data_IF_925853046007
#
_entry.id   IF_925853046007
#
_cell.length_a   1.000
_cell.length_b   1.000
_cell.length_c   1.000
_cell.angle_alpha   90.00
_cell.angle_beta   90.00
_cell.angle_gamma   90.00
#
_symmetry.space_group_name_H-M   'P 1'
#
loop_
_entity.id
_entity.type
_entity.pdbx_description
1 polymer ?
#
# COMPACT_ATOMS: atom_id res chain seq x y z
N UNK A 1 -0.92 -15.52 9.72
CA UNK A 1 -1.35 -14.05 9.81
C UNK A 1 -1.97 -13.14 8.74
N UNK A 2 -3.24 -12.38 9.51
CA UNK A 2 -3.40 -12.08 8.42
C UNK A 2 -2.96 -10.84 7.57
N UNK A 3 -2.47 -10.57 7.70
CA UNK A 3 -1.19 -9.60 6.69
C UNK A 3 0.53 -10.64 6.47
N UNK A 4 0.65 -10.64 5.16
CA UNK A 4 1.81 -10.89 4.77
C UNK A 4 2.56 -9.84 4.18
N UNK A 5 3.74 -9.48 4.17
CA UNK A 5 4.39 -8.52 3.11
C UNK A 5 6.02 -9.74 2.65
N UNK A 6 6.03 -9.75 1.28
CA UNK A 6 6.59 -10.17 0.52
C UNK A 6 7.67 -8.83 -0.29
N UNK A 7 8.39 -8.83 0.11
CA UNK A 7 9.50 -8.18 -0.62
C UNK A 7 9.83 -8.76 -2.29
N UNK A 8 10.16 -7.82 -3.40
CA UNK A 8 10.61 -8.23 -4.68
C UNK A 8 11.58 -7.28 -4.95
N UNK A 9 13.16 -7.44 -4.61
CA UNK A 9 14.06 -6.70 -5.20
C UNK A 9 14.10 -5.99 -6.92
N UNK A 10 13.95 -7.28 -7.18
CA UNK A 10 14.31 -6.88 -8.84
C UNK A 10 12.85 -5.73 -9.17
N UNK A 11 11.80 -6.25 -8.91
CA UNK A 11 10.75 -5.48 -8.90
C UNK A 11 10.54 -3.95 -8.34
N UNK A 12 11.58 -3.72 -7.52
CA UNK A 12 11.39 -2.82 -6.36
C UNK A 12 9.97 -2.77 -5.64
N UNK A 13 9.50 -3.99 -5.26
CA UNK A 13 8.07 -3.95 -5.11
C UNK A 13 7.60 -4.34 -3.80
N UNK A 14 6.75 -3.88 -2.57
CA UNK A 14 6.56 -4.77 -1.43
C UNK A 14 4.83 -5.16 -1.90
N UNK A 15 4.76 -6.80 -1.63
CA UNK A 15 3.43 -7.03 -2.20
C UNK A 15 2.91 -6.74 -0.51
N UNK A 16 1.79 -6.63 -0.56
CA UNK A 16 1.20 -6.55 1.24
C UNK A 16 -0.48 -7.51 1.14
N UNK A 17 -0.52 -8.91 1.75
CA UNK A 17 -1.80 -9.23 1.15
C UNK A 17 -2.49 -9.46 2.76
N UNK A 18 -3.44 -8.98 2.49
CA UNK A 18 -4.54 -8.76 3.67
C UNK A 18 -5.80 -10.10 3.29
N UNK A 19 -5.50 -10.89 4.49
CA UNK A 19 -6.50 -11.84 4.58
C UNK A 19 -7.38 -11.29 6.13
N UNK A 20 -8.88 -11.73 5.78
CA UNK A 20 -9.45 -11.61 7.07
C UNK A 20 -9.19 -10.32 7.83
N UNK A 21 -9.87 -9.46 9.08
CA UNK A 21 -9.46 -8.41 9.52
C UNK A 21 -7.84 -7.89 9.67
N UNK A 22 -7.39 -6.79 9.36
CA UNK A 22 -6.18 -6.96 10.11
C UNK A 22 -6.33 -5.48 10.56
N UNK A 23 -5.60 -5.50 11.91
CA UNK A 23 -5.56 -4.40 13.07
C UNK A 23 -4.74 -3.78 12.21
N UNK A 24 -4.60 -2.21 12.70
CA UNK A 24 -3.54 -1.40 12.41
C UNK A 24 -1.95 -2.03 12.84
N UNK A 25 -1.80 -2.83 14.27
CA UNK A 25 -0.30 -3.06 14.61
C UNK A 25 0.27 -4.09 14.11
N UNK A 26 -0.69 -5.43 13.43
CA UNK A 26 -0.39 -6.30 12.64
C UNK A 26 0.02 -5.65 11.05
N UNK A 27 -0.64 -4.22 10.77
CA UNK A 27 0.00 -3.69 9.41
C UNK A 27 0.99 -3.25 9.44
N UNK A 28 1.54 -2.31 10.75
CA UNK A 28 2.74 -1.10 11.32
C UNK A 28 3.96 -2.55 10.95
N UNK A 29 3.28 -3.66 12.04
CA UNK A 29 4.74 -4.91 12.48
C UNK A 29 5.29 -5.21 10.92
N UNK A 30 4.08 -5.80 9.73
CA UNK A 30 4.52 -6.31 8.52
C UNK A 30 5.42 -4.99 7.63
N UNK A 31 5.06 -3.79 7.82
CA UNK A 31 5.34 -2.82 7.03
C UNK A 31 7.30 -2.78 7.60
N UNK A 32 7.18 -2.58 8.86
CA UNK A 32 7.96 -1.96 9.70
C UNK A 32 9.29 -3.40 9.08
N UNK A 33 8.83 -4.37 9.26
CA UNK A 33 9.82 -5.81 9.01
C UNK A 33 10.21 -5.68 7.65
N UNK A 34 9.21 -5.06 6.96
CA UNK A 34 9.63 -5.18 5.40
C UNK A 34 10.66 -4.12 5.21
N UNK A 35 10.88 -2.93 6.21
CA UNK A 35 11.04 -2.01 5.70
C UNK A 35 13.02 -2.24 6.54
N UNK A 36 13.07 -2.93 7.32
CA UNK A 36 14.11 -3.31 7.81
C UNK A 36 14.89 -4.44 7.16
N UNK A 37 14.51 -5.36 6.04
CA UNK A 37 15.18 -6.04 4.87
C UNK A 37 16.06 -5.26 4.29
N UNK A 38 17.30 -6.31 4.25
CA UNK A 38 18.10 -5.28 3.71
C UNK A 38 18.29 -5.33 2.05
N UNK A 39 17.44 -5.66 1.83
CA UNK A 39 16.95 -5.60 -0.04
C UNK A 39 16.08 -4.45 -0.05
N UNK A 40 15.34 -3.87 1.23
CA UNK A 40 14.52 -2.90 1.27
C UNK A 40 15.17 -0.96 0.59
N UNK A 41 15.22 -0.59 -0.03
CA UNK A 41 15.52 0.86 -0.36
C UNK A 41 14.36 1.72 -0.18
N UNK A 42 14.43 2.92 0.13
CA UNK A 42 13.08 4.07 -0.01
C UNK A 42 13.06 4.33 -1.74
N UNK A 43 11.27 4.64 -2.07
CA UNK A 43 11.09 4.22 -3.34
C UNK A 43 10.36 2.52 -4.19
N UNK A 44 10.43 1.77 -3.06
CA UNK A 44 10.02 0.98 -3.40
C UNK A 44 8.32 1.11 -3.50
N UNK A 45 7.46 0.24 -4.53
CA UNK A 45 6.23 0.59 -4.55
C UNK A 45 5.35 -0.58 -3.47
N UNK A 46 4.08 0.09 -3.58
CA UNK A 46 3.44 -1.11 -2.70
C UNK A 46 2.51 -1.44 -3.15
N UNK A 47 1.63 -2.76 -3.60
CA UNK A 47 0.65 -3.43 -4.01
C UNK A 47 -0.03 -4.01 -2.91
N UNK A 48 -1.07 -3.51 -2.32
CA UNK A 48 -1.70 -3.89 -0.62
C UNK A 48 -3.05 -4.27 -1.76
N UNK A 49 -3.07 -5.64 -1.13
CA UNK A 49 -4.29 -6.60 -2.25
C UNK A 49 -5.05 -6.60 -0.63
N UNK A 50 -6.46 -6.76 -0.98
CA UNK A 50 -7.43 -6.37 -0.02
C UNK A 50 -8.98 -7.15 -0.18
N UNK A 51 -8.87 -8.03 -1.61
CA UNK A 51 -9.66 -9.06 -1.44
C UNK A 51 -10.19 -9.69 -0.95
N UNK A 52 -9.30 -10.78 -0.20
CA UNK A 52 -9.39 -11.42 0.80
C UNK A 52 -10.05 -10.96 1.92
N UNK A 53 -10.13 -9.81 2.44
CA UNK A 53 -10.16 -9.14 3.65
C UNK A 53 -11.37 -8.44 3.89
N UNK A 54 -11.54 -8.53 5.07
CA UNK A 54 -12.97 -7.68 6.01
C UNK A 54 -12.32 -6.05 5.65
N UNK A 55 -13.18 -5.53 4.85
CA UNK A 55 -13.13 -4.01 4.68
C UNK A 55 -12.41 -2.89 6.11
N UNK A 56 -11.51 -2.42 5.99
CA UNK A 56 -11.15 -1.47 7.46
C UNK A 56 -11.95 -0.75 7.44
N UNK A 57 -11.54 -0.55 8.62
CA UNK A 57 -12.58 0.88 9.77
C UNK A 57 -11.97 2.29 9.07
N UNK A 58 -12.25 3.46 9.83
CA UNK A 58 -12.12 4.82 9.40
C UNK A 58 -10.96 5.01 10.26
N UNK A 59 -11.02 4.18 10.97
CA UNK A 59 -9.91 4.87 12.42
C UNK A 59 -8.75 3.55 12.00
N UNK A 60 -8.47 2.44 11.16
CA UNK A 60 -7.26 1.98 10.59
C UNK A 60 -6.72 3.18 9.51
N UNK A 61 -7.63 3.50 8.50
CA UNK A 61 -7.35 4.25 7.20
C UNK A 61 -6.45 5.54 8.26
N UNK A 62 -7.49 6.00 8.78
CA UNK A 62 -6.31 7.11 10.05
C UNK A 62 -5.30 7.07 10.23
N UNK A 63 -5.33 5.78 10.71
CA UNK A 63 -3.75 5.02 11.39
C UNK A 63 -2.55 5.11 10.61
N UNK A 64 -2.92 4.33 9.27
CA UNK A 64 -1.89 4.03 7.90
C UNK A 64 -2.04 5.42 7.83
N UNK A 65 -2.63 6.52 7.25
CA UNK A 65 -2.03 7.99 6.80
C UNK A 65 -1.21 8.54 8.01
N UNK A 66 -1.55 8.21 9.01
CA UNK A 66 -0.24 8.98 9.94
C UNK A 66 0.73 7.86 9.96
N UNK A 67 0.73 6.76 9.92
CA UNK A 67 1.82 5.87 9.67
C UNK A 67 2.97 6.65 8.59
N UNK A 68 2.05 6.84 7.54
CA UNK A 68 2.90 6.97 6.26
C UNK A 68 3.52 8.29 6.50
N UNK A 69 2.64 9.26 7.29
CA UNK A 69 3.86 10.61 7.45
C UNK A 69 4.50 10.78 8.00
N UNK A 70 4.58 9.76 9.36
CA UNK A 70 5.73 9.34 10.21
C UNK A 70 6.80 8.96 9.76
N UNK A 71 6.55 8.19 8.80
CA UNK A 71 7.98 7.30 8.32
C UNK A 71 7.74 7.90 6.46
N UNK A 72 7.57 9.41 6.33
CA UNK A 72 7.35 9.16 4.95
C UNK A 72 8.78 9.47 4.43
N UNK A 73 10.25 9.48 4.64
CA UNK A 73 11.30 9.04 4.30
C UNK A 73 11.60 7.58 3.84
N UNK A 74 10.55 6.40 4.94
CA UNK A 74 11.01 5.43 4.16
C UNK A 74 10.20 5.11 2.96
N UNK A 75 9.52 5.67 2.24
CA UNK A 75 8.19 5.35 1.41
C UNK A 75 9.02 6.01 0.33
N UNK A 76 9.92 6.96 0.78
CA UNK A 76 10.25 7.55 -0.48
C UNK A 76 9.54 8.42 -1.80
N UNK A 77 9.80 7.59 -2.84
CA UNK A 77 8.81 8.57 -4.20
C UNK A 77 7.86 7.04 -4.33
N UNK A 78 7.68 5.98 -3.31
CA UNK A 78 6.80 5.24 -3.67
C UNK A 78 5.27 5.40 -4.67
N UNK A 79 4.94 4.39 -5.12
CA UNK A 79 3.41 4.39 -5.36
C UNK A 79 2.97 3.26 -4.59
N UNK A 80 1.62 3.40 -4.27
CA UNK A 80 0.79 2.34 -3.55
C UNK A 80 -0.49 2.57 -3.81
N UNK A 81 -0.71 0.90 -4.82
CA UNK A 81 -1.67 0.62 -5.69
C UNK A 81 -2.47 -0.29 -4.19
N UNK A 82 -3.66 -0.09 -4.32
CA UNK A 82 -4.66 -1.07 -3.49
C UNK A 82 -5.66 -1.72 -4.34
N UNK A 83 -5.99 -2.82 -4.09
CA UNK A 83 -6.74 -3.89 -5.08
C UNK A 83 -7.78 -4.16 -4.78
N UNK A 84 -8.59 -4.28 -4.69
CA UNK A 84 -10.10 -4.41 -4.17
C UNK A 84 -11.24 -5.24 -4.96
N UNK A 85 -11.69 -6.40 -4.63
CA UNK A 85 -13.15 -7.36 -5.11
C UNK A 85 -14.59 -6.74 -5.30
N UNK A 86 -15.25 -5.44 -3.76
CA UNK A 86 -16.10 -5.07 -3.59
C UNK A 86 -16.61 -4.09 -3.22
N UNK A 87 -17.23 -3.49 -3.07
CA UNK A 87 -17.84 -2.01 -3.61
C UNK A 87 -17.64 -1.60 -1.87
N UNK A 88 -18.25 -2.35 -0.92
CA UNK A 88 -17.56 -1.71 0.59
C UNK A 88 -15.89 -1.83 0.62
N UNK A 89 -15.18 -2.78 0.25
CA UNK A 89 -13.80 -2.80 0.05
C UNK A 89 -13.45 -1.45 -0.61
N UNK A 90 -14.07 -1.24 -1.79
CA UNK A 90 -13.76 -0.09 -2.59
C UNK A 90 -14.16 1.41 -1.72
N UNK A 91 -15.22 1.35 -1.36
CA UNK A 91 -15.45 2.49 -0.76
C UNK A 91 -14.22 2.65 0.39
N UNK A 92 -13.86 2.22 1.35
CA UNK A 92 -12.69 1.99 2.27
C UNK A 92 -11.68 2.39 1.72
N UNK A 93 -11.18 1.65 0.54
CA UNK A 93 -10.00 2.14 -0.34
C UNK A 93 -9.80 3.46 -0.94
N UNK A 94 -10.88 4.30 -1.62
CA UNK A 94 -10.97 5.28 -1.91
C UNK A 94 -10.80 6.91 -0.86
N UNK A 95 -10.97 6.17 0.61
CA UNK A 95 -10.86 6.84 1.80
C UNK A 95 -9.59 6.90 1.98
N UNK A 96 -8.66 5.62 1.82
CA UNK A 96 -7.68 5.47 2.10
C UNK A 96 -6.44 6.67 1.43
N UNK A 97 -7.05 6.53 0.05
CA UNK A 97 -6.53 7.45 -1.36
C UNK A 97 -6.44 8.52 -1.07
N UNK A 98 -7.87 9.18 -0.71
CA UNK A 98 -7.97 10.39 -0.10
C UNK A 98 -6.62 10.77 1.32
N UNK A 99 -7.04 10.12 1.87
CA UNK A 99 -5.97 10.38 3.08
C UNK A 99 -4.28 10.23 2.84
N UNK A 100 -4.09 9.29 2.21
CA UNK A 100 -2.93 9.38 1.78
C UNK A 100 -2.41 10.41 1.07
N UNK A 101 -3.13 10.92 0.54
CA UNK A 101 -2.87 12.02 -0.67
C UNK A 101 -2.54 13.27 0.64
N UNK A 102 -2.89 13.14 1.64
CA UNK A 102 -2.69 14.36 2.95
C UNK A 102 -1.44 13.95 3.45
N UNK A 103 -0.80 12.75 3.08
CA UNK A 103 0.40 12.13 3.67
C UNK A 103 1.43 12.12 2.29
N UNK A 104 1.22 12.91 1.01
CA UNK A 104 2.20 13.18 0.02
C UNK A 104 2.40 11.68 -0.21
N UNK A 105 1.66 10.47 -0.39
CA UNK A 105 2.02 9.38 -0.58
C UNK A 105 1.03 9.53 -2.43
N UNK A 106 1.51 8.95 -3.51
CA UNK A 106 0.52 9.13 -4.47
C UNK A 106 -0.43 7.75 -4.61
N UNK A 107 -2.01 7.33 -4.37
CA UNK A 107 -2.35 5.78 -3.96
C UNK A 107 -3.59 6.21 -4.89
N UNK A 108 -3.55 5.30 -5.85
CA UNK A 108 -4.71 4.23 -6.43
C UNK A 108 -5.62 3.44 -6.16
N UNK A 109 -6.32 3.03 -6.62
CA UNK A 109 -7.39 1.89 -6.18
C UNK A 109 -7.92 1.01 -7.40
N UNK A 110 -7.78 -0.31 -7.36
CA UNK A 110 -8.03 -1.33 -8.50
C UNK A 110 -8.87 -2.54 -8.58
N UNK A 111 -9.55 -2.56 -9.38
CA UNK A 111 -10.38 -3.42 -9.28
C UNK A 111 -9.59 -5.01 -10.26
N UNK A 112 -8.11 -4.61 -10.49
CA UNK A 112 -7.65 -5.49 -11.45
C UNK A 112 -6.29 -5.43 -11.22
N UNK A 113 -5.49 -6.87 -10.54
CA UNK A 113 -4.32 -6.90 -10.54
C UNK A 113 -3.36 -6.75 -11.76
N UNK A 114 -3.60 -6.92 -12.93
CA UNK A 114 -2.61 -6.59 -14.58
C UNK A 114 -2.57 -5.38 -13.88
N UNK A 115 -3.89 -4.33 -14.17
CA UNK A 115 -3.84 -2.96 -13.96
C UNK A 115 -3.27 -2.23 -12.79
N UNK A 116 -3.32 -2.86 -12.08
CA UNK A 116 -2.67 -2.40 -10.46
C UNK A 116 -0.78 -2.38 -10.63
N UNK A 117 -0.57 -3.16 -10.85
CA UNK A 117 0.51 -3.95 -11.41
C UNK A 117 1.49 -2.81 -12.40
N UNK A 118 0.82 -2.89 -13.76
CA UNK A 118 0.75 -1.87 -14.85
C UNK A 118 1.23 -0.56 -14.36
N UNK A 119 0.21 0.27 -13.58
CA UNK A 119 0.64 1.47 -12.83
C UNK A 119 1.84 1.91 -12.06
N UNK A 120 2.21 0.71 -11.23
CA UNK A 120 2.99 0.47 -10.41
C UNK A 120 4.17 0.43 -10.81
N UNK A 121 4.29 -0.45 -12.44
CA UNK A 121 5.49 0.01 -12.80
C UNK A 121 5.86 0.77 -14.13
N UNK A 122 4.64 1.63 -14.50
CA UNK A 122 4.65 2.60 -15.22
C UNK A 122 5.65 3.73 -15.15
N UNK A 123 6.41 4.39 -15.90
CA UNK A 123 6.57 6.28 -15.48
C UNK A 123 6.30 7.23 -15.07
N UNK A 124 6.45 7.97 -14.04
CA UNK A 124 6.26 9.18 -13.79
C UNK A 124 6.22 9.80 -14.88
N UNK A 125 5.30 10.89 -14.94
CA UNK A 125 5.93 12.36 -16.34
C UNK A 125 6.96 12.43 -15.68
N UNK A 126 7.62 12.65 -14.80
CA UNK A 126 8.74 13.98 -14.36
C UNK A 126 10.00 12.90 -15.15
N UNK A 127 9.59 11.53 -14.51
CA UNK A 127 10.76 10.23 -14.89
C UNK A 127 10.36 10.17 -16.67
N UNK A 128 9.47 10.27 -17.25
CA UNK A 128 9.28 10.08 -18.36
C UNK A 128 9.53 10.81 -19.71
N UNK A 129 9.83 12.09 -18.95
CA UNK A 129 9.96 13.18 -20.04
C UNK A 129 11.26 14.14 -20.06
#
# INVERSE_FOLDING_TARGET
MPVECQLDPVKRLIVVVHTELVTFEEWAAALTAAFSDPAYEPGFNLLVDRRASTPPSRAFADAVAAFIRRHRRKFGDARFAILVSDAAAFGMARMQEMLNESADLETRVFWSEAEALEWLAGRRPADGT
#
